data_IF_717479740312
#
_entry.id   IF_717479740312
#
_cell.length_a   1.000
_cell.length_b   1.000
_cell.length_c   1.000
_cell.angle_alpha   90.00
_cell.angle_beta   90.00
_cell.angle_gamma   90.00
#
_symmetry.space_group_name_H-M   'P 1'
#
loop_
_entity.id
_entity.type
_entity.pdbx_description
1 polymer ?
#
# COMPACT_ATOMS: atom_id res chain seq x y z
N UNK A 1 -9.69 11.04 -4.42
CA UNK A 1 -10.57 9.95 -5.29
C UNK A 1 -10.93 9.06 -4.17
N UNK A 2 -11.34 7.85 -4.77
CA UNK A 2 -11.51 6.55 -4.35
C UNK A 2 -10.56 5.62 -3.54
N UNK A 3 -10.62 5.10 -3.17
CA UNK A 3 -9.53 3.92 -3.08
C UNK A 3 -10.05 3.25 -3.90
N UNK A 4 -9.09 2.15 -4.39
CA UNK A 4 -9.08 0.96 -5.33
C UNK A 4 -9.29 -0.12 -4.21
N UNK A 5 -10.71 -0.87 -4.13
CA UNK A 5 -10.51 -2.40 -3.63
C UNK A 5 -9.93 -3.80 -4.10
N UNK A 6 -8.83 -4.44 -4.01
CA UNK A 6 -8.53 -5.57 -4.62
C UNK A 6 -8.73 -6.87 -4.23
N UNK A 7 -8.97 -7.79 -4.20
CA UNK A 7 -8.48 -8.84 -4.12
C UNK A 7 -6.86 -9.39 -3.98
N UNK A 8 -5.82 -9.46 -2.64
CA UNK A 8 -5.02 -9.72 -3.41
C UNK A 8 -4.64 -10.67 -3.54
N UNK A 9 -5.09 -11.95 -4.64
CA UNK A 9 -5.14 -12.94 -5.63
C UNK A 9 -4.92 -12.06 -6.72
N UNK A 10 -4.98 -10.88 -7.09
CA UNK A 10 -5.16 -10.12 -8.43
C UNK A 10 -3.94 -9.49 -8.32
N UNK A 11 -2.80 -9.38 -7.54
CA UNK A 11 -2.07 -8.84 -7.32
C UNK A 11 -0.84 -9.33 -7.43
N UNK A 12 0.34 -9.13 -8.46
CA UNK A 12 1.61 -9.18 -8.91
C UNK A 12 2.82 -8.75 -7.59
N UNK A 13 2.91 -9.44 -5.99
CA UNK A 13 3.79 -8.34 -5.70
C UNK A 13 5.00 -8.76 -6.05
N UNK A 14 5.79 -7.73 -5.89
CA UNK A 14 8.02 -7.76 -6.35
C UNK A 14 8.36 -7.15 -5.07
N UNK A 15 9.97 -6.98 -4.97
CA UNK A 15 10.76 -6.58 -4.47
C UNK A 15 11.45 -5.25 -4.92
N UNK A 16 11.76 -4.24 -4.62
CA UNK A 16 12.58 -3.18 -5.03
C UNK A 16 13.72 -2.79 -4.09
N UNK A 17 14.36 -1.67 -4.96
CA UNK A 17 15.63 -0.86 -3.45
C UNK A 17 14.73 0.44 -3.58
N UNK A 18 14.66 1.17 -3.13
CA UNK A 18 14.25 2.49 -2.96
C UNK A 18 15.02 3.33 -1.25
N UNK A 19 15.20 4.48 -1.37
CA UNK A 19 15.73 5.10 -0.46
C UNK A 19 17.07 4.46 0.60
N UNK A 20 17.66 3.49 0.24
CA UNK A 20 19.03 2.41 0.30
C UNK A 20 17.87 1.27 1.67
N UNK A 21 16.48 1.10 0.98
CA UNK A 21 15.94 0.06 1.69
C UNK A 21 15.18 -1.12 0.47
N UNK A 22 14.68 -2.37 0.80
CA UNK A 22 14.27 -3.13 0.48
C UNK A 22 12.69 -2.92 0.31
N UNK A 23 11.61 -2.49 -0.55
CA UNK A 23 9.95 -1.91 -0.31
C UNK A 23 9.56 -3.25 -1.08
N UNK A 24 8.48 -3.60 -0.74
CA UNK A 24 7.57 -3.82 -1.57
C UNK A 24 6.59 -3.41 -2.11
N UNK A 25 6.30 -4.07 -3.32
CA UNK A 25 5.97 -2.92 -4.92
C UNK A 25 5.19 -3.88 -4.88
N UNK A 26 3.97 -3.27 -5.97
CA UNK A 26 2.86 -4.29 -6.67
C UNK A 26 2.52 -3.54 -7.87
N UNK A 27 2.23 -4.48 -8.74
CA UNK A 27 1.60 -4.14 -10.56
C UNK A 27 0.34 -4.25 -10.54
N UNK A 28 -0.40 -3.20 -10.86
CA UNK A 28 -2.36 -3.71 -10.96
C UNK A 28 -2.28 -2.09 -12.14
N UNK A 29 -2.78 -3.25 -13.55
CA UNK A 29 -2.88 -2.48 -14.63
C UNK A 29 -1.96 -2.11 -15.38
N UNK A 30 -2.05 -0.91 -15.10
CA UNK A 30 -0.71 0.06 -15.72
C UNK A 30 0.01 0.96 -14.66
N UNK A 31 -0.61 0.93 -13.12
CA UNK A 31 0.17 1.37 -12.58
C UNK A 31 0.92 1.00 -11.60
N UNK A 32 1.88 1.20 -11.20
CA UNK A 32 3.34 0.45 -10.12
C UNK A 32 2.61 1.37 -8.51
N UNK A 33 2.47 0.44 -7.69
CA UNK A 33 2.19 1.10 -6.47
C UNK A 33 3.49 0.42 -5.35
N UNK A 34 3.80 0.92 -4.52
CA UNK A 34 4.51 0.28 -3.24
C UNK A 34 3.45 0.16 -2.29
N UNK A 35 4.02 -1.15 -1.13
CA UNK A 35 3.17 -0.57 0.40
C UNK A 35 3.24 0.12 0.94
N UNK A 36 2.39 0.93 1.39
CA UNK A 36 2.55 1.75 2.52
C UNK A 36 2.30 1.20 3.91
N UNK A 37 1.57 0.44 4.19
CA UNK A 37 1.25 0.22 5.50
C UNK A 37 0.17 -0.98 5.52
N UNK A 38 0.68 -2.52 6.67
CA UNK A 38 -0.36 -3.10 6.86
C UNK A 38 -1.07 -3.09 7.96
N UNK A 39 -2.33 -3.77 7.85
CA UNK A 39 -3.55 -3.52 9.11
C UNK A 39 -3.98 -4.97 9.42
N UNK A 40 -3.82 -5.61 10.80
CA UNK A 40 -4.76 -6.78 11.12
C UNK A 40 -6.09 -6.25 9.85
N UNK A 41 -6.58 -7.89 10.07
CA UNK A 41 -8.01 -8.31 9.54
C UNK A 41 -8.98 -7.78 10.04
N UNK A 42 -8.66 -7.23 11.60
CA UNK A 42 -9.71 -6.60 12.76
C UNK A 42 -9.90 -4.90 12.37
N UNK A 43 -8.54 -4.63 12.01
CA UNK A 43 -9.01 -2.99 12.18
C UNK A 43 -8.89 -2.22 10.27
N UNK A 44 -9.91 -3.07 9.87
CA UNK A 44 -10.54 -2.66 8.06
C UNK A 44 -11.04 -1.32 8.09
N UNK A 45 -11.53 -0.66 9.30
CA UNK A 45 -12.24 0.84 9.02
C UNK A 45 -10.67 1.41 9.11
N UNK A 46 -9.89 1.20 10.12
CA UNK A 46 -8.85 1.74 10.14
C UNK A 46 -7.79 2.07 9.33
N UNK A 47 -7.75 0.78 8.10
CA UNK A 47 -7.42 0.59 6.65
C UNK A 47 -8.06 1.47 5.80
N UNK A 48 -8.90 1.38 6.04
CA UNK A 48 -9.97 2.10 4.92
C UNK A 48 -9.84 3.75 5.28
N UNK A 49 -10.15 4.24 6.17
CA UNK A 49 -10.20 5.73 6.85
C UNK A 49 -8.51 6.35 6.67
N UNK A 50 -7.73 5.75 6.52
CA UNK A 50 -6.01 5.92 5.98
C UNK A 50 -5.88 6.27 4.47
N UNK A 51 -6.55 4.57 4.11
CA UNK A 51 -7.00 5.42 2.17
C UNK A 51 -7.71 6.09 2.03
N UNK A 52 -8.26 7.00 2.79
CA UNK A 52 -9.64 7.64 2.01
C UNK A 52 -8.51 8.96 2.62
N UNK A 53 -7.53 9.21 3.54
CA UNK A 53 -7.04 10.10 3.95
C UNK A 53 -5.64 10.57 2.86
N UNK A 54 -5.03 9.33 2.30
CA UNK A 54 -4.16 9.48 1.29
C UNK A 54 -4.60 9.71 -0.15
N UNK A 55 -5.66 9.42 -0.53
CA UNK A 55 -6.46 9.27 -1.97
C UNK A 55 -7.51 10.76 -1.64
N UNK A 56 -7.46 11.31 -0.26
CA UNK A 56 -7.68 13.34 -0.71
C UNK A 56 -6.25 13.85 -0.96
N UNK A 57 -5.25 13.12 -0.66
CA UNK A 57 -3.87 14.07 -0.82
C UNK A 57 -3.24 13.96 -2.69
N UNK A 58 -4.51 13.69 -3.20
CA UNK A 58 -4.13 13.20 -4.91
C UNK A 58 -3.10 11.49 -4.78
N UNK A 59 -2.86 11.49 -3.68
CA UNK A 59 -2.33 10.06 -3.92
C UNK A 59 -3.18 8.99 -4.73
N UNK A 60 -2.65 8.27 -5.68
CA UNK A 60 -3.51 6.95 -6.48
C UNK A 60 -3.17 5.84 -4.83
N UNK A 61 -4.47 5.86 -4.41
CA UNK A 61 -4.82 4.45 -3.10
C UNK A 61 -5.44 3.26 -3.74
N UNK A 62 -4.75 1.82 -3.31
CA UNK A 62 -4.89 1.09 -3.79
C UNK A 62 -4.98 -0.16 -2.25
N UNK A 63 -6.15 -0.36 -2.15
CA UNK A 63 -6.40 -1.45 -0.62
C UNK A 63 -6.32 -2.33 -1.42
N UNK A 64 -5.44 -3.99 -0.89
CA UNK A 64 -5.81 -5.11 -0.95
C UNK A 64 -6.13 -6.06 0.02
N UNK A 65 -7.05 -6.92 0.01
CA UNK A 65 -7.65 -7.72 1.03
C UNK A 65 -7.52 -8.95 1.41
N UNK A 66 -6.48 -9.45 2.60
CA UNK A 66 -6.34 -10.94 2.58
C UNK A 66 -6.84 -11.36 3.92
N UNK A 67 -7.50 -12.43 3.78
CA UNK A 67 -8.57 -13.42 4.95
C UNK A 67 -7.36 -12.70 6.44
N UNK A 68 -6.63 -12.25 6.55
CA UNK A 68 -5.54 -12.44 7.81
C UNK A 68 -5.08 -10.43 7.96
N UNK A 69 -5.04 -10.01 6.99
CA UNK A 69 -4.26 -8.55 7.16
C UNK A 69 -5.02 -7.83 5.76
N UNK A 70 -5.03 -6.61 5.99
CA UNK A 70 -5.17 -5.17 4.47
C UNK A 70 -3.86 -4.91 4.37
N UNK A 71 -3.50 -4.47 3.16
CA UNK A 71 -2.37 -3.65 2.66
C UNK A 71 -2.77 -2.23 1.90
N UNK A 72 -2.12 -1.22 2.22
CA UNK A 72 -2.50 0.18 1.53
C UNK A 72 -1.39 -0.10 0.64
N UNK A 73 -1.73 0.27 -0.68
CA UNK A 73 -0.77 0.39 -1.88
C UNK A 73 -0.85 1.99 -2.21
N UNK A 74 0.29 2.97 -2.32
CA UNK A 74 0.28 4.16 -2.67
C UNK A 74 1.20 3.76 -4.07
N UNK A 75 0.86 4.45 -5.17
CA UNK A 75 1.20 4.59 -6.64
C UNK A 75 2.91 5.44 -6.52
N UNK A 76 3.57 4.76 -6.66
CA UNK A 76 4.98 5.27 -7.17
C UNK A 76 4.93 6.65 -8.04
N UNK A 77 4.06 7.04 -8.49
CA UNK A 77 3.83 7.91 -9.30
C UNK A 77 3.49 9.19 -8.65
N UNK A 78 2.76 9.47 -7.41
CA UNK A 78 2.35 10.06 -6.72
C UNK A 78 3.03 9.75 -5.17
N UNK A 79 4.29 9.34 -4.66
CA UNK A 79 4.64 9.01 -3.41
C UNK A 79 4.01 10.68 -2.12
N UNK A 80 3.52 10.29 -1.43
CA UNK A 80 3.48 11.41 -0.17
C UNK A 80 5.54 11.71 -0.18
N UNK A 81 5.17 12.84 0.41
CA UNK A 81 6.77 13.41 0.53
C UNK A 81 7.27 12.54 2.07
N UNK A 82 6.31 12.04 2.88
CA UNK A 82 6.74 11.21 4.04
C UNK A 82 6.90 9.72 3.91
N UNK A 83 6.70 9.07 2.83
CA UNK A 83 6.78 7.84 2.15
C UNK A 83 8.12 6.95 3.15
N UNK A 84 9.26 7.90 2.70
CA UNK A 84 10.58 7.91 3.48
C UNK A 84 10.49 7.43 4.91
N UNK A 85 9.56 8.26 5.33
CA UNK A 85 9.57 7.73 7.06
C UNK A 85 8.82 6.97 7.27
N UNK A 86 8.01 6.33 6.54
CA UNK A 86 6.63 5.21 6.22
C UNK A 86 8.25 3.67 6.45
N UNK A 87 8.83 3.40 7.56
CA UNK A 87 9.37 2.11 7.46
C UNK A 87 8.54 1.04 7.41
N UNK A 88 9.11 0.84 6.61
CA UNK A 88 8.62 -1.13 6.04
C UNK A 88 8.40 -1.81 7.07
N UNK A 89 7.57 -2.24 7.86
CA UNK A 89 7.67 -3.38 9.12
C UNK A 89 8.06 -4.23 7.97
N UNK A 90 9.44 -4.55 8.38
CA UNK A 90 10.29 -6.21 8.42
C UNK A 90 9.22 -7.28 8.90
N UNK A 91 9.06 -7.60 8.20
CA UNK A 91 8.18 -8.69 8.28
C UNK A 91 9.33 -10.46 9.49
N UNK A 92 8.61 -10.04 11.10
CA UNK A 92 9.84 -10.49 11.97
C UNK A 92 9.39 -12.16 11.34
N UNK A 93 11.15 -12.27 10.88
CA UNK A 93 11.18 -14.27 10.65
C UNK A 93 10.99 -15.24 11.72
#
# INVERSE_FOLDING_TARGET
>A
MLPLVLSHELVHPFKFLYDHEIREGMCSGKELYCLWRRFPADSRQEAFALAMDLAEQDSQVCITCMRVEYKIWVSLRTLPSDFAAARPISAVA
#
